data_IF_570809731164
#
_entry.id   IF_570809731164
#
_cell.length_a   1.000
_cell.length_b   1.000
_cell.length_c   1.000
_cell.angle_alpha   90.00
_cell.angle_beta   90.00
_cell.angle_gamma   90.00
#
_symmetry.space_group_name_H-M   'P 1'
#
loop_
_entity.id
_entity.type
_entity.pdbx_description
1 polymer ?
#
# COMPACT_ATOMS: atom_id res chain seq x y z
N UNK A 1 -16.58 -21.69 12.09
CA UNK A 1 -16.70 -20.97 11.10
C UNK A 1 -14.93 -20.39 10.83
N UNK A 2 -14.45 -20.22 9.38
CA UNK A 2 -13.36 -20.06 9.56
C UNK A 2 -13.20 -18.81 9.75
N UNK A 3 -12.01 -18.35 10.66
CA UNK A 3 -11.78 -17.03 11.06
C UNK A 3 -11.75 -15.90 9.60
N UNK A 4 -12.04 -14.73 9.63
CA UNK A 4 -11.72 -13.72 8.25
C UNK A 4 -10.63 -13.90 8.02
N UNK A 5 -9.75 -13.83 6.79
CA UNK A 5 -9.21 -14.00 6.57
C UNK A 5 -7.91 -12.76 7.01
N UNK A 6 -6.81 -12.76 7.26
CA UNK A 6 -6.45 -11.28 8.02
C UNK A 6 -5.51 -9.79 7.04
N UNK A 7 -5.93 -9.35 6.84
CA UNK A 7 -4.96 -8.39 6.10
C UNK A 7 -3.56 -8.60 5.41
N UNK A 8 -2.61 -9.02 6.32
CA UNK A 8 -1.32 -9.77 6.51
C UNK A 8 -1.49 -10.64 5.63
N UNK A 9 -2.35 -12.15 5.72
CA UNK A 9 -2.92 -13.07 4.69
C UNK A 9 -3.33 -12.86 3.43
N UNK A 10 -4.18 -11.69 3.10
CA UNK A 10 -4.94 -11.26 2.14
C UNK A 10 -3.81 -10.71 1.22
N UNK A 11 -2.49 -9.47 1.50
CA UNK A 11 -1.77 -9.60 0.93
C UNK A 11 -0.68 -10.88 0.98
N UNK A 12 -0.45 -11.17 1.39
CA UNK A 12 0.86 -12.77 0.91
C UNK A 12 -0.39 -13.99 0.18
N UNK A 13 -1.74 -13.71 0.10
CA UNK A 13 -1.93 -14.76 -0.65
C UNK A 13 -2.26 -14.10 -1.92
N UNK A 14 -2.56 -12.77 -2.09
CA UNK A 14 -2.39 -12.04 -3.15
C UNK A 14 -0.89 -11.75 -4.37
N UNK A 15 0.33 -11.44 -3.00
CA UNK A 15 1.45 -11.84 -3.55
C UNK A 15 1.49 -13.35 -4.27
N UNK A 16 1.07 -14.20 -4.05
CA UNK A 16 1.34 -15.63 -4.50
C UNK A 16 0.55 -15.82 -5.56
N UNK A 17 -0.79 -15.36 -6.40
CA UNK A 17 -1.20 -15.37 -7.19
C UNK A 17 -0.65 -14.47 -8.15
N UNK A 18 -0.16 -12.83 -8.24
CA UNK A 18 0.66 -12.00 -8.67
C UNK A 18 1.71 -12.71 -9.23
N UNK A 19 2.93 -13.36 -8.39
CA UNK A 19 3.66 -14.16 -8.88
C UNK A 19 3.40 -15.30 -9.97
N UNK A 20 1.99 -16.37 -9.69
CA UNK A 20 1.64 -17.14 -10.65
C UNK A 20 1.06 -16.33 -12.19
N UNK A 21 0.89 -15.53 -11.94
CA UNK A 21 0.46 -14.54 -13.03
C UNK A 21 1.57 -13.64 -13.68
N UNK A 22 2.21 -13.87 -13.54
CA UNK A 22 3.02 -13.31 -13.99
C UNK A 22 3.25 -11.65 -13.89
N UNK A 23 2.58 -11.06 -13.11
CA UNK A 23 2.35 -9.65 -12.86
C UNK A 23 3.46 -8.95 -11.92
N UNK A 24 4.22 -8.52 -12.71
CA UNK A 24 5.28 -8.09 -12.26
C UNK A 24 5.40 -6.66 -11.23
N UNK A 25 4.55 -6.01 -11.72
CA UNK A 25 4.15 -4.78 -11.54
C UNK A 25 3.72 -4.86 -9.89
N UNK A 26 2.47 -5.54 -9.50
CA UNK A 26 1.52 -5.80 -8.77
C UNK A 26 2.75 -7.09 -7.67
N UNK A 27 3.40 -7.86 -8.26
CA UNK A 27 4.28 -8.31 -7.52
C UNK A 27 5.19 -7.77 -6.69
N UNK A 28 5.90 -6.82 -7.69
CA UNK A 28 6.85 -5.83 -6.58
C UNK A 28 6.05 -4.45 -5.90
N UNK A 29 5.15 -4.32 -5.88
CA UNK A 29 4.07 -3.22 -4.71
C UNK A 29 4.14 -4.20 -3.82
N UNK A 30 3.28 -5.50 -3.49
CA UNK A 30 3.17 -6.74 -2.72
C UNK A 30 3.64 -7.17 -2.09
N UNK A 31 5.54 -7.08 -2.54
CA UNK A 31 6.55 -7.67 -1.71
C UNK A 31 6.66 -6.00 -1.20
N UNK A 32 6.80 -5.15 -1.19
CA UNK A 32 7.11 -4.09 -0.65
C UNK A 32 6.09 -4.14 0.74
N UNK A 33 4.95 -3.92 0.16
CA UNK A 33 3.95 -3.98 1.12
C UNK A 33 3.84 -5.00 2.40
N UNK A 34 4.59 -5.83 2.08
CA UNK A 34 4.78 -6.89 2.81
C UNK A 34 5.63 -6.98 3.36
N UNK A 35 7.33 -6.59 2.84
CA UNK A 35 8.31 -6.26 3.54
C UNK A 35 7.74 -5.19 4.85
N UNK A 36 6.70 -3.79 4.88
CA UNK A 36 6.75 -2.89 5.87
C UNK A 36 5.97 -3.68 7.06
N UNK A 37 4.98 -4.82 6.69
CA UNK A 37 4.36 -4.80 7.69
C UNK A 37 4.93 -6.01 8.58
N UNK A 38 5.57 -6.90 8.00
CA UNK A 38 6.78 -7.77 8.74
C UNK A 38 7.93 -7.11 9.77
N UNK A 39 8.16 -5.49 9.11
CA UNK A 39 8.66 -5.01 9.86
C UNK A 39 8.34 -4.56 11.09
N UNK A 40 6.96 -3.94 10.58
CA UNK A 40 6.26 -3.25 11.69
C UNK A 40 5.82 -4.61 12.95
N UNK A 41 6.06 -5.78 12.61
CA UNK A 41 5.84 -6.82 13.72
C UNK A 41 6.56 -7.23 14.28
N UNK A 42 8.16 -6.95 13.78
CA UNK A 42 8.81 -6.99 14.45
C UNK A 42 9.60 -6.35 15.43
N UNK A 43 9.19 -4.46 14.65
CA UNK A 43 9.08 -3.78 16.05
C UNK A 43 8.28 -3.81 17.26
N UNK A 44 6.89 -4.49 16.58
CA UNK A 44 5.93 -4.62 18.08
C UNK A 44 6.80 -5.53 19.04
N UNK A 45 6.96 -6.66 18.02
CA UNK A 45 7.38 -8.01 18.66
C UNK A 45 5.96 -8.60 19.30
N UNK A 46 5.01 -8.16 18.01
CA UNK A 46 3.77 -9.35 17.86
C UNK A 46 3.38 -9.40 16.45
N UNK A 47 2.18 -10.23 16.13
CA UNK A 47 1.54 -9.76 14.99
C UNK A 47 1.10 -8.87 15.28
N UNK A 48 0.44 -8.14 13.48
CA UNK A 48 -0.75 -6.98 13.51
C UNK A 48 -1.76 -7.52 13.40
N UNK A 49 -2.45 -7.14 14.08
CA UNK A 49 -4.41 -6.86 13.64
C UNK A 49 -4.64 -5.82 12.65
N UNK A 50 -5.69 -6.06 11.95
CA UNK A 50 -5.50 -5.07 10.64
C UNK A 50 -5.88 -3.54 10.79
N UNK A 51 -6.34 -3.60 11.71
CA UNK A 51 -6.18 -1.95 12.12
C UNK A 51 -4.84 -1.49 12.29
N UNK A 52 -4.17 -2.34 12.65
CA UNK A 52 -2.60 -2.13 12.60
C UNK A 52 -2.15 -2.02 11.54
N UNK A 53 -2.22 -3.32 10.50
CA UNK A 53 -2.12 -3.09 9.06
C UNK A 53 -2.65 -2.47 8.47
N UNK A 54 -3.61 -2.36 8.22
CA UNK A 54 -4.26 -1.08 7.63
C UNK A 54 -3.56 0.33 7.62
N UNK A 55 -3.11 0.99 8.76
CA UNK A 55 -2.06 1.77 9.42
C UNK A 55 -0.43 2.00 8.92
N UNK A 56 -0.14 0.69 8.58
CA UNK A 56 1.05 0.78 7.79
C UNK A 56 1.02 0.52 6.58
N UNK A 57 -0.04 0.10 5.72
CA UNK A 57 -0.74 0.80 4.42
C UNK A 57 -0.67 2.08 3.94
N UNK A 58 -1.95 2.56 4.90
CA UNK A 58 -1.77 4.31 4.98
C UNK A 58 -0.53 5.03 5.04
N UNK A 59 0.31 4.62 5.96
CA UNK A 59 1.43 5.35 5.48
C UNK A 59 2.50 4.58 4.15
N UNK A 60 2.05 3.74 3.55
CA UNK A 60 3.12 3.57 2.40
C UNK A 60 2.42 4.45 1.19
N UNK A 61 0.81 4.61 1.59
CA UNK A 61 -0.21 5.48 0.46
C UNK A 61 0.37 6.79 0.40
N UNK A 62 0.79 7.33 1.54
CA UNK A 62 1.45 8.94 1.68
C UNK A 62 2.54 8.64 0.99
N UNK A 63 3.52 8.05 1.45
CA UNK A 63 5.16 8.11 1.33
C UNK A 63 4.58 8.00 -0.27
N UNK A 64 3.79 7.32 -1.53
CA UNK A 64 4.03 7.79 -2.83
C UNK A 64 3.31 8.46 -3.05
N UNK A 65 1.98 9.50 -2.56
CA UNK A 65 1.53 10.21 -2.89
C UNK A 65 3.09 11.24 -2.85
N UNK A 66 3.25 11.70 -1.83
CA UNK A 66 4.58 12.85 -1.92
C UNK A 66 6.04 12.13 -2.83
N UNK A 67 6.08 11.11 -3.16
CA UNK A 67 6.87 10.86 -4.30
C UNK A 67 6.56 10.93 -5.68
N UNK A 68 4.62 11.15 -5.96
CA UNK A 68 4.30 11.49 -6.57
C UNK A 68 4.70 13.03 -7.20
N UNK A 69 4.53 13.51 -6.16
CA UNK A 69 4.95 15.12 -6.15
C UNK A 69 6.07 15.50 -6.36
N UNK A 70 7.08 14.83 -6.14
CA UNK A 70 8.43 14.83 -6.36
C UNK A 70 8.92 14.66 -8.12
N UNK A 71 8.46 13.56 -8.31
CA UNK A 71 8.22 13.16 -9.74
C UNK A 71 7.82 13.75 -10.67
N UNK A 72 6.70 14.39 -10.28
CA UNK A 72 5.94 15.53 -11.30
C UNK A 72 6.88 16.96 -11.17
N UNK A 73 6.99 17.79 -10.18
CA UNK A 73 8.08 18.40 -10.20
C UNK A 73 8.90 18.29 -11.14
N UNK A 74 10.05 17.06 -11.06
CA UNK A 74 11.11 16.47 -11.41
C UNK A 74 10.78 15.82 -13.32
N UNK A 75 9.38 16.58 -13.73
CA UNK A 75 9.07 16.17 -15.07
C UNK A 75 9.31 14.89 -15.21
N UNK A 76 9.24 14.11 -14.23
CA UNK A 76 9.58 12.35 -14.71
C UNK A 76 7.94 11.81 -14.99
N UNK A 77 7.20 12.00 -16.08
CA UNK A 77 5.70 11.51 -15.55
C UNK A 77 5.95 9.77 -15.58
N UNK A 78 6.78 9.09 -16.42
CA UNK A 78 6.62 7.34 -16.18
C UNK A 78 7.06 6.81 -15.01
N UNK A 79 7.15 8.00 -13.77
CA UNK A 79 7.88 7.51 -12.51
C UNK A 79 6.10 8.08 -11.79
N UNK A 80 5.63 8.63 -12.41
CA UNK A 80 4.72 8.89 -11.73
C UNK A 80 3.18 8.41 -11.85
N UNK A 81 2.92 7.76 -12.72
CA UNK A 81 2.15 6.70 -13.54
C UNK A 81 2.58 5.44 -12.63
N UNK A 82 3.85 5.09 -12.37
CA UNK A 82 4.14 3.76 -11.65
C UNK A 82 3.73 4.06 -10.32
N UNK A 83 4.32 5.52 -9.59
CA UNK A 83 3.31 5.71 -8.14
C UNK A 83 1.59 5.38 -7.85
N UNK A 84 1.09 6.27 -9.07
CA UNK A 84 -0.23 6.05 -9.05
C UNK A 84 -1.03 4.85 -8.94
N UNK A 85 -0.07 3.82 -10.05
CA UNK A 85 -0.79 2.21 -9.85
C UNK A 85 -0.52 1.41 -8.51
N UNK A 86 1.00 2.30 -7.85
CA UNK A 86 0.85 1.49 -6.58
C UNK A 86 0.03 1.62 -5.36
N UNK A 87 -0.49 3.54 -5.68
CA UNK A 87 -1.38 4.15 -4.73
C UNK A 87 -2.62 3.33 -4.88
N UNK A 88 -2.97 3.08 -5.87
CA UNK A 88 -4.28 2.47 -6.36
C UNK A 88 -4.52 0.82 -5.66
N UNK A 89 -3.27 0.23 -5.92
CA UNK A 89 -3.40 -0.94 -5.74
C UNK A 89 -3.71 -1.31 -4.11
N UNK A 90 -2.74 -0.35 -3.66
CA UNK A 90 -2.43 -0.52 -1.66
C UNK A 90 -3.75 0.01 -1.23
N UNK A 91 -4.52 1.23 -2.04
CA UNK A 91 -5.49 1.82 -1.46
C UNK A 91 -6.74 0.60 -1.44
N UNK A 92 -7.02 -0.02 -2.49
CA UNK A 92 -7.75 -1.69 -2.47
C UNK A 92 -8.02 -2.40 -1.12
N UNK A 93 -6.58 -2.11 -0.72
CA UNK A 93 -6.66 -3.38 0.89
C UNK A 93 -6.74 -2.62 1.91
N UNK A 94 -7.54 -0.73 1.96
CA UNK A 94 -7.50 0.00 3.03
C UNK A 94 -9.11 -0.42 3.41
N UNK A 95 -9.78 0.05 4.11
CA UNK A 95 -11.17 0.31 4.34
C UNK A 95 -11.74 1.66 3.72
N UNK A 96 -12.98 1.69 3.04
CA UNK A 96 -13.32 3.11 2.54
C UNK A 96 -13.50 4.08 3.45
N UNK A 97 -13.40 4.50 4.56
CA UNK A 97 -13.56 5.28 5.52
C UNK A 97 -11.80 5.74 5.76
N UNK A 98 -10.68 4.58 5.22
CA UNK A 98 -9.43 5.04 5.57
C UNK A 98 -9.27 5.64 4.06
N UNK A 99 -9.96 5.18 3.00
CA UNK A 99 -9.03 6.07 1.50
C UNK A 99 -10.19 6.99 1.41
N UNK A 100 -11.04 7.90 2.35
CA UNK A 100 -11.24 8.63 2.24
C UNK A 100 -10.72 10.27 3.10
N UNK A 101 -10.17 10.05 4.10
CA UNK A 101 -9.34 10.56 5.27
C UNK A 101 -7.89 10.97 3.93
N UNK A 102 -7.06 9.92 3.12
CA UNK A 102 -6.34 10.17 2.64
C UNK A 102 -6.37 10.87 1.22
N UNK A 103 -7.34 11.02 0.83
CA UNK A 103 -8.23 11.74 -0.24
C UNK A 103 -8.23 13.39 0.00
N UNK A 104 -8.29 13.69 0.94
CA UNK A 104 -8.29 15.19 1.19
C UNK A 104 -7.30 15.37 1.77
N UNK A 105 -6.35 15.01 2.47
CA UNK A 105 -4.61 15.43 2.71
C UNK A 105 -4.04 15.35 1.62
N UNK A 106 -4.22 14.55 0.36
CA UNK A 106 -3.55 14.91 -0.81
C UNK A 106 -3.55 16.25 -1.75
N UNK A 107 -4.83 16.69 -1.45
CA UNK A 107 -5.86 17.88 -2.35
C UNK A 107 -5.08 18.88 -1.44
N UNK A 108 -4.98 18.90 -0.05
CA UNK A 108 -4.39 20.03 0.44
C UNK A 108 -2.98 20.43 0.25
N UNK A 109 -2.08 19.40 -0.15
CA UNK A 109 -1.12 19.66 0.24
C UNK A 109 -0.69 20.14 -1.70
N UNK A 110 -1.38 20.22 -2.69
CA UNK A 110 -1.44 20.46 -4.17
C UNK A 110 -2.20 21.86 -4.22
N UNK A 111 -2.31 22.61 -3.42
CA UNK A 111 -3.03 24.00 -3.47
C UNK A 111 -1.93 25.28 -2.84
#
# INVERSE_FOLDING_TARGET
MPEPVSLVDRIQQDLTAAMKAKDADRTSALRMAKAALVNREIEKKAPLDDAEAARVLQGLVRQREDSVFQFRKANRPELVQKEEKEITLLKSYLPAEASDADIQAAVEKAV
#
